data_IF_337530671469
#
_entry.id   IF_337530671469
#
_cell.length_a   1.000
_cell.length_b   1.000
_cell.length_c   1.000
_cell.angle_alpha   90.00
_cell.angle_beta   90.00
_cell.angle_gamma   90.00
#
_symmetry.space_group_name_H-M   'P 1'
#
loop_
_entity.id
_entity.type
_entity.pdbx_description
1 polymer ?
#
# COMPACT_ATOMS: atom_id res chain seq x y z
N UNK A 1 16.24 -24.14 15.01
CA UNK A 1 15.12 -24.39 16.10
C UNK A 1 14.14 -23.50 15.17
N UNK A 2 12.91 -23.85 15.08
CA UNK A 2 11.82 -23.72 14.33
C UNK A 2 11.33 -22.31 14.88
N UNK A 3 10.78 -20.93 14.50
CA UNK A 3 10.28 -20.01 15.26
C UNK A 3 8.61 -19.99 14.71
N UNK A 4 8.01 -19.62 15.62
CA UNK A 4 6.52 -19.53 15.48
C UNK A 4 5.78 -18.23 15.04
N UNK A 5 5.44 -18.26 14.24
CA UNK A 5 4.49 -16.75 13.36
C UNK A 5 3.39 -17.07 13.13
N UNK A 6 2.75 -15.85 12.53
CA UNK A 6 1.33 -15.79 11.94
C UNK A 6 1.73 -14.71 10.85
N UNK A 7 0.61 -14.15 9.98
CA UNK A 7 0.94 -12.95 9.14
C UNK A 7 -1.20 -12.42 9.45
N UNK A 8 -1.17 -11.25 9.20
CA UNK A 8 -2.27 -10.22 9.48
C UNK A 8 -2.58 -9.45 8.26
N UNK A 9 -3.65 -8.80 8.48
CA UNK A 9 -4.29 -7.85 7.82
C UNK A 9 -5.26 -7.09 8.61
N UNK A 10 -6.30 -5.94 7.25
CA UNK A 10 -7.21 -5.69 8.35
C UNK A 10 -8.32 -6.56 8.67
N UNK A 11 -7.86 -7.74 8.28
CA UNK A 11 -9.50 -8.67 8.49
C UNK A 11 -9.47 -9.51 9.54
N UNK A 12 -8.43 -9.19 10.20
CA UNK A 12 -7.63 -9.49 11.93
C UNK A 12 -8.30 -8.41 12.54
N UNK A 13 -9.04 -6.95 12.29
CA UNK A 13 -8.76 -5.93 13.10
C UNK A 13 -8.38 -5.81 14.04
N UNK A 14 -8.85 -4.89 15.21
CA UNK A 14 -7.51 -4.59 16.27
C UNK A 14 -6.81 -5.53 17.35
N UNK A 15 -5.76 -6.13 16.78
CA UNK A 15 -4.89 -7.05 17.21
C UNK A 15 -4.44 -6.50 18.76
N UNK A 16 -4.40 -7.36 19.79
CA UNK A 16 -3.56 -6.76 20.91
C UNK A 16 -2.20 -7.84 20.54
N UNK A 17 -1.30 -7.16 20.38
CA UNK A 17 0.13 -7.55 20.34
C UNK A 17 0.89 -8.21 21.40
N UNK A 18 0.48 -7.66 22.68
CA UNK A 18 0.89 -8.21 23.73
C UNK A 18 0.04 -9.19 24.41
N UNK A 19 -0.86 -9.73 24.13
CA UNK A 19 -1.15 -11.63 23.71
C UNK A 19 -0.63 -12.39 23.04
N UNK A 20 -0.68 -11.85 21.33
CA UNK A 20 -0.02 -12.72 20.68
C UNK A 20 1.98 -12.56 21.56
N UNK A 21 2.43 -11.91 22.45
CA UNK A 21 3.55 -12.29 22.09
C UNK A 21 3.74 -13.03 23.37
N UNK A 22 2.89 -12.91 24.41
CA UNK A 22 2.38 -13.79 25.57
C UNK A 22 2.27 -15.11 25.62
N UNK A 23 1.88 -15.29 23.98
CA UNK A 23 1.45 -16.13 23.27
C UNK A 23 2.44 -17.65 23.15
N UNK A 24 3.62 -16.71 22.85
CA UNK A 24 4.78 -17.64 22.32
C UNK A 24 5.24 -17.15 20.91
N UNK A 25 4.28 -16.19 20.25
CA UNK A 25 4.74 -16.06 19.30
C UNK A 25 6.04 -14.86 18.59
N UNK A 26 6.78 -15.34 17.62
CA UNK A 26 8.30 -14.76 17.52
C UNK A 26 8.25 -13.94 16.54
N UNK A 27 7.75 -13.99 15.77
CA UNK A 27 7.15 -12.87 14.48
C UNK A 27 5.86 -12.64 13.99
N UNK A 28 6.06 -12.09 13.08
CA UNK A 28 4.60 -11.32 12.08
C UNK A 28 5.13 -11.02 10.78
N UNK A 29 4.40 -11.51 9.69
CA UNK A 29 4.26 -11.20 8.24
C UNK A 29 2.94 -9.97 8.68
N UNK A 30 3.10 -8.62 7.95
CA UNK A 30 2.11 -7.86 7.64
C UNK A 30 1.53 -7.27 6.51
N UNK A 31 0.17 -7.38 6.10
CA UNK A 31 0.18 -6.81 4.77
C UNK A 31 0.16 -5.51 4.98
N UNK A 32 0.84 -4.58 3.81
CA UNK A 32 1.36 -3.43 3.83
C UNK A 32 0.41 -2.85 3.11
N UNK A 33 -0.24 -3.90 1.97
CA UNK A 33 -1.18 -2.99 1.11
C UNK A 33 -1.27 -4.01 0.02
N UNK A 34 -1.85 -4.18 -1.50
CA UNK A 34 -2.12 -4.11 -2.77
C UNK A 34 -2.45 -3.36 -3.91
N UNK A 35 -2.03 -4.24 -4.83
CA UNK A 35 -2.28 -3.36 -6.23
C UNK A 35 -1.90 -1.85 -6.36
N UNK A 36 -2.10 -1.10 -6.73
CA UNK A 36 -1.76 0.23 -7.06
C UNK A 36 -1.75 1.24 -6.17
N UNK A 37 -0.80 0.80 -5.11
CA UNK A 37 -1.30 1.78 -3.81
C UNK A 37 -2.36 1.64 -2.61
N UNK A 38 -2.79 0.69 -2.79
CA UNK A 38 -3.68 0.76 -1.76
C UNK A 38 -2.83 0.20 -0.16
N UNK A 39 -3.16 1.12 0.82
CA UNK A 39 -2.20 0.44 2.07
C UNK A 39 -3.82 -0.37 2.95
N UNK A 40 -3.32 -1.22 3.33
CA UNK A 40 -4.27 -1.93 4.76
C UNK A 40 -3.83 -1.44 5.57
N UNK A 41 -5.28 -0.85 5.94
CA UNK A 41 -5.75 0.19 6.98
C UNK A 41 -5.47 -0.35 8.48
N UNK A 42 -5.14 -1.59 9.20
CA UNK A 42 -4.30 -1.86 10.07
C UNK A 42 -2.76 -2.13 9.88
N UNK A 43 -2.26 -1.67 8.72
CA UNK A 43 -0.88 -2.38 8.70
C UNK A 43 0.17 -1.22 9.66
N UNK A 44 -0.09 0.28 9.80
CA UNK A 44 0.42 1.07 10.43
C UNK A 44 0.65 0.74 11.47
N UNK A 45 -0.71 0.50 12.18
CA UNK A 45 -0.95 -0.02 13.65
C UNK A 45 -0.25 -1.02 14.31
N UNK A 46 -0.30 -2.23 13.08
CA UNK A 46 0.32 -3.34 13.73
C UNK A 46 2.22 -3.16 13.83
N UNK A 47 2.13 -2.86 12.53
CA UNK A 47 3.69 -2.22 12.40
C UNK A 47 4.25 -1.51 13.91
N UNK A 48 3.74 -0.37 13.67
CA UNK A 48 4.25 0.28 15.51
C UNK A 48 4.20 -0.68 16.44
N UNK A 49 3.07 -0.94 17.03
CA UNK A 49 2.92 -1.91 18.04
C UNK A 49 3.59 -3.05 18.24
N UNK A 50 4.20 -3.91 16.69
CA UNK A 50 5.26 -4.81 16.95
C UNK A 50 6.74 -4.35 17.11
N UNK A 51 6.72 -3.12 16.58
CA UNK A 51 8.20 -2.40 16.69
C UNK A 51 8.48 -1.56 18.02
N UNK A 52 7.31 -1.25 18.61
CA UNK A 52 7.02 -1.31 20.00
C UNK A 52 7.81 -1.86 20.99
N UNK A 53 6.81 -3.32 20.86
CA UNK A 53 6.94 -4.87 21.86
C UNK A 53 8.02 -5.38 21.27
N UNK A 54 9.18 -5.02 20.19
CA UNK A 54 10.39 -5.64 19.92
C UNK A 54 9.94 -6.70 18.92
N UNK A 55 8.66 -7.11 18.16
CA UNK A 55 8.25 -8.30 17.86
C UNK A 55 8.69 -8.21 16.51
N UNK A 56 9.78 -8.97 16.09
CA UNK A 56 10.05 -9.42 14.70
C UNK A 56 8.85 -8.90 13.80
N UNK A 57 9.12 -8.30 12.86
CA UNK A 57 8.16 -7.90 11.62
C UNK A 57 8.48 -8.12 9.74
N UNK A 58 7.85 -8.51 9.27
CA UNK A 58 8.02 -8.84 7.82
C UNK A 58 6.85 -7.62 7.19
N UNK A 59 6.58 -7.40 5.89
CA UNK A 59 5.41 -6.86 5.48
C UNK A 59 5.48 -8.35 4.06
N UNK A 60 4.02 -7.66 3.95
CA UNK A 60 3.56 -8.44 2.38
C UNK A 60 2.73 -7.59 1.42
N UNK A 61 3.13 -7.41 0.01
CA UNK A 61 2.42 -6.46 -1.04
C UNK A 61 1.16 -7.46 -1.38
N UNK A 62 -0.38 -7.66 -1.54
CA UNK A 62 -0.53 -8.42 -2.54
C UNK A 62 -0.74 -8.41 -3.87
N UNK A 63 -0.05 -9.14 -4.91
CA UNK A 63 -0.19 -8.91 -5.82
C UNK A 63 -1.60 -8.74 -7.43
N UNK A 64 -1.42 -7.72 -7.92
CA UNK A 64 -2.70 -7.11 -8.97
C UNK A 64 -1.85 -7.20 -10.02
N UNK A 65 -0.58 -7.07 -10.18
CA UNK A 65 0.13 -6.83 -11.44
C UNK A 65 -0.04 -7.92 -12.64
N UNK A 66 0.02 -7.08 -14.05
CA UNK A 66 -0.47 -8.18 -14.64
C UNK A 66 0.77 -7.77 -15.42
N UNK A 67 1.61 -6.96 -15.54
CA UNK A 67 3.20 -7.09 -16.80
C UNK A 67 4.45 -6.76 -15.21
N UNK A 68 5.83 -7.13 -16.07
CA UNK A 68 6.79 -6.91 -15.12
C UNK A 68 6.73 -5.23 -14.28
N UNK A 69 5.96 -4.24 -15.86
CA UNK A 69 5.99 -2.63 -15.45
C UNK A 69 4.99 -2.66 -14.05
N UNK A 70 4.14 -3.13 -14.42
CA UNK A 70 3.13 -3.08 -12.83
C UNK A 70 3.21 -3.89 -11.97
N UNK A 71 4.03 -4.60 -11.84
CA UNK A 71 5.00 -5.70 -10.97
C UNK A 71 5.99 -4.02 -9.86
N UNK A 72 6.82 -3.37 -10.98
CA UNK A 72 7.59 -2.36 -10.21
C UNK A 72 6.61 -0.97 -9.68
N UNK A 73 5.65 -1.08 -10.24
CA UNK A 73 4.70 -0.02 -9.44
C UNK A 73 3.96 -0.34 -8.25
N UNK A 74 3.41 -1.49 -8.33
CA UNK A 74 3.40 -2.22 -7.03
C UNK A 74 4.35 -2.39 -5.82
N UNK A 75 5.83 -2.86 -6.28
CA UNK A 75 7.48 -2.85 -5.52
C UNK A 75 6.85 -1.20 -5.04
N UNK A 76 7.02 -0.03 -5.71
CA UNK A 76 7.04 1.42 -5.38
C UNK A 76 6.05 1.95 -4.36
N UNK A 77 4.74 1.46 -4.60
CA UNK A 77 3.92 1.92 -3.53
C UNK A 77 3.74 0.87 -2.44
N UNK A 78 4.83 -0.59 -2.07
CA UNK A 78 5.38 -1.45 -1.34
C UNK A 78 6.33 -0.62 -0.60
N UNK A 79 7.18 -0.33 -1.16
CA UNK A 79 8.92 0.63 -0.39
C UNK A 79 8.00 1.94 0.41
N UNK A 80 6.86 2.87 -0.02
CA UNK A 80 6.53 3.92 0.29
C UNK A 80 5.63 3.68 1.20
N UNK A 81 5.04 2.56 1.27
CA UNK A 81 4.19 1.80 2.69
C UNK A 81 5.43 1.88 4.06
N UNK A 82 6.06 1.10 3.53
CA UNK A 82 6.90 0.31 4.80
C UNK A 82 7.78 1.44 5.06
N UNK A 83 8.12 2.35 4.70
CA UNK A 83 8.72 3.80 4.46
C UNK A 83 9.49 3.92 5.82
N UNK A 84 8.43 4.00 7.03
CA UNK A 84 8.54 4.44 8.58
C UNK A 84 8.73 3.66 9.23
N UNK A 85 8.63 2.36 9.26
CA UNK A 85 8.69 1.25 10.03
C UNK A 85 9.89 0.28 10.17
N UNK A 86 10.06 -0.41 10.90
CA UNK A 86 11.22 -1.24 11.51
C UNK A 86 10.97 -2.67 10.40
N UNK A 87 11.68 -3.38 10.34
CA UNK A 87 11.47 -4.38 9.37
C UNK A 87 12.76 -5.68 9.47
N UNK A 88 12.55 -6.57 10.51
CA UNK A 88 13.65 -7.15 10.84
C UNK A 88 13.18 -8.92 9.82
N UNK A 89 12.16 -9.11 9.15
CA UNK A 89 12.19 -10.01 8.40
C UNK A 89 12.18 -9.76 7.06
N UNK A 90 11.80 -10.06 5.95
CA UNK A 90 11.97 -10.02 4.42
C UNK A 90 10.29 -9.01 4.14
N UNK A 91 10.80 -8.68 2.86
CA UNK A 91 9.42 -7.80 2.24
C UNK A 91 8.82 -8.42 1.49
N UNK A 92 8.12 -9.30 1.25
CA UNK A 92 7.23 -10.62 0.54
C UNK A 92 6.25 -9.91 -1.09
N UNK A 93 6.19 -10.35 -1.55
CA UNK A 93 5.57 -10.63 -3.17
C UNK A 93 4.54 -11.45 -2.92
N UNK A 94 3.06 -11.16 -2.60
CA UNK A 94 1.93 -12.15 -2.69
C UNK A 94 0.97 -12.21 -3.60
N UNK A 95 1.93 -13.54 -4.28
CA UNK A 95 0.84 -14.20 -5.45
C UNK A 95 0.33 -15.37 -5.67
N UNK A 96 -0.61 -15.13 -6.25
CA UNK A 96 -1.69 -16.17 -5.94
C UNK A 96 -3.04 -16.09 -6.83
N UNK A 97 -3.47 -17.27 -6.84
CA UNK A 97 -4.78 -17.46 -7.83
C UNK A 97 -5.68 -16.29 -7.92
N UNK A 98 -5.89 -15.32 -7.10
CA UNK A 98 -6.78 -14.57 -7.21
C UNK A 98 -5.56 -12.72 -8.26
N UNK A 99 -4.30 -12.94 -8.39
CA UNK A 99 -3.62 -12.12 -9.29
C UNK A 99 -4.05 -13.11 -10.59
N UNK A 100 -3.68 -14.31 -10.90
CA UNK A 100 -4.80 -14.45 -12.12
C UNK A 100 -5.70 -14.44 -12.45
N UNK A 101 -6.87 -14.45 -11.52
CA UNK A 101 -8.64 -13.67 -11.81
C UNK A 101 -8.40 -13.01 -12.06
N UNK A 102 -7.67 -11.90 -11.53
CA UNK A 102 -7.79 -9.93 -11.68
C UNK A 102 -6.66 -10.08 -13.07
N UNK A 103 -5.71 -10.55 -13.52
CA UNK A 103 -5.53 -10.28 -14.99
C UNK A 103 -5.91 -11.09 -15.95
N UNK A 104 -7.35 -12.05 -15.65
CA UNK A 104 -8.41 -12.56 -16.44
C UNK A 104 -9.08 -11.38 -16.95
N UNK A 105 -9.55 -10.86 -15.86
CA UNK A 105 -10.59 -9.70 -15.80
C UNK A 105 -9.52 -8.02 -16.73
N UNK A 106 -8.66 -8.70 -16.49
CA UNK A 106 -7.88 -7.00 -17.52
C UNK A 106 -7.61 -8.03 -18.96
N UNK A 107 -8.08 -8.84 -19.10
CA UNK A 107 -7.72 -9.38 -20.91
C UNK A 107 -6.34 -10.13 -20.93
N UNK A 108 -5.78 -10.23 -19.72
CA UNK A 108 -4.17 -10.91 -19.66
C UNK A 108 -4.34 -12.30 -19.32
N UNK A 109 -3.68 -13.88 -19.58
CA UNK A 109 -3.31 -14.40 -19.37
C UNK A 109 -1.83 -14.43 -18.71
N UNK A 110 -1.79 -14.57 -17.27
CA UNK A 110 -0.72 -14.81 -17.06
C UNK A 110 0.23 -16.22 -17.43
N UNK A 111 1.13 -16.81 -18.42
CA UNK A 111 1.86 -17.79 -18.35
C UNK A 111 2.91 -17.97 -17.07
N UNK A 112 3.41 -18.99 -16.71
CA UNK A 112 4.19 -19.32 -16.46
C UNK A 112 5.60 -18.49 -16.41
N UNK A 113 5.69 -17.74 -17.64
CA UNK A 113 7.02 -16.91 -18.16
C UNK A 113 6.90 -16.07 -17.19
N UNK A 114 5.32 -15.41 -17.62
CA UNK A 114 5.18 -13.91 -17.05
C UNK A 114 5.01 -14.24 -15.46
N UNK A 115 4.41 -15.15 -15.29
CA UNK A 115 4.72 -15.14 -13.36
C UNK A 115 5.71 -14.89 -12.82
N UNK A 116 7.13 -15.29 -13.14
CA UNK A 116 8.31 -15.38 -12.91
C UNK A 116 8.47 -14.12 -13.49
N UNK A 117 8.55 -13.21 -14.40
CA UNK A 117 8.93 -12.27 -14.42
C UNK A 117 8.32 -10.81 -13.64
N UNK A 118 6.66 -11.22 -13.32
CA UNK A 118 6.44 -10.14 -12.28
C UNK A 118 6.98 -9.95 -11.02
N UNK A 119 7.04 -11.48 -10.66
CA UNK A 119 7.36 -11.73 -9.91
C UNK A 119 9.43 -10.88 -8.96
N UNK A 120 9.93 -11.39 -9.92
CA UNK A 120 11.38 -10.86 -10.59
C UNK A 120 11.51 -9.19 -10.46
N UNK A 121 10.32 -8.96 -10.73
CA UNK A 121 10.51 -7.31 -11.38
C UNK A 121 10.24 -6.67 -10.06
N UNK A 122 9.32 -7.41 -9.12
CA UNK A 122 9.04 -6.38 -7.66
C UNK A 122 10.57 -6.91 -7.12
N UNK A 123 10.38 -8.35 -6.61
CA UNK A 123 11.97 -8.36 -6.13
C UNK A 123 13.03 -7.95 -5.97
N UNK A 124 13.30 -7.53 -7.38
CA UNK A 124 14.54 -6.55 -8.11
C UNK A 124 14.19 -5.23 -7.46
N UNK A 125 13.30 -4.79 -7.52
CA UNK A 125 12.94 -3.42 -7.42
C UNK A 125 13.22 -3.42 -5.75
N UNK A 126 12.91 -3.85 -5.08
CA UNK A 126 12.83 -3.87 -3.14
C UNK A 126 14.58 -4.01 -3.11
N UNK A 127 15.35 -4.82 -3.77
CA UNK A 127 16.71 -4.93 -3.38
C UNK A 127 17.59 -4.00 -3.85
N UNK A 128 17.24 -3.12 -5.18
CA UNK A 128 17.72 -2.29 -6.00
C UNK A 128 17.42 -0.84 -4.89
N UNK A 129 16.98 -1.04 -3.88
CA UNK A 129 16.51 -0.05 -2.58
C UNK A 129 17.01 -0.63 -1.47
N UNK A 130 17.46 -1.56 -0.97
CA UNK A 130 18.12 -2.45 -0.11
C UNK A 130 17.27 -3.15 0.69
N UNK A 131 16.25 -3.42 0.01
CA UNK A 131 15.50 -4.32 1.24
C UNK A 131 15.66 -5.95 0.79
N UNK A 132 15.42 -6.82 1.51
CA UNK A 132 15.67 -8.21 2.02
C UNK A 132 14.16 -9.16 1.29
N UNK A 133 14.30 -9.37 -0.29
CA UNK A 133 13.45 -9.61 -1.06
C UNK A 133 12.53 -11.52 -0.67
N UNK A 134 11.69 -11.43 -0.14
CA UNK A 134 10.65 -12.38 -0.28
C UNK A 134 9.24 -12.64 -1.13
N UNK A 135 9.04 -13.77 -1.94
CA UNK A 135 7.76 -14.30 -2.49
C UNK A 135 7.24 -15.23 -1.45
N UNK A 136 5.93 -15.08 -1.60
CA UNK A 136 4.67 -15.38 -0.97
C UNK A 136 3.83 -16.74 -2.08
N UNK A 137 3.30 -17.83 -2.10
CA UNK A 137 2.85 -18.44 -3.05
C UNK A 137 2.31 -19.60 -2.09
N UNK A 138 1.15 -20.26 -2.31
CA UNK A 138 0.79 -21.70 -2.10
C UNK A 138 0.71 -22.53 -3.26
N UNK A 139 1.47 -23.71 -2.39
CA UNK A 139 1.31 -25.12 -3.19
C UNK A 139 1.18 -25.57 -4.96
N UNK A 140 0.28 -24.98 -4.88
CA UNK A 140 -0.56 -25.48 -6.32
C UNK A 140 -0.03 -24.37 -7.01
N UNK A 141 0.12 -23.02 -7.09
CA UNK A 141 0.88 -21.86 -7.99
C UNK A 141 1.68 -22.21 -8.10
N UNK A 142 2.56 -22.51 -7.11
CA UNK A 142 4.29 -22.56 -7.26
C UNK A 142 4.31 -23.40 -8.31
N UNK A 143 3.96 -24.70 -8.28
CA UNK A 143 4.03 -25.98 -9.07
C UNK A 143 3.56 -25.94 -10.53
N UNK A 144 2.04 -24.57 -10.51
CA UNK A 144 1.89 -24.93 -11.90
C UNK A 144 2.71 -23.52 -12.59
N UNK A 145 2.93 -22.46 -12.00
CA UNK A 145 3.20 -20.77 -12.16
C UNK A 145 4.81 -20.82 -12.12
N UNK A 146 5.73 -21.09 -11.02
CA UNK A 146 6.98 -20.75 -11.01
C UNK A 146 8.23 -21.44 -10.95
N UNK A 147 9.08 -21.24 -11.80
CA UNK A 147 10.04 -22.43 -11.70
C UNK A 147 10.65 -22.69 -9.88
N UNK A 148 10.76 -23.93 -10.31
CA UNK A 148 11.32 -24.90 -8.97
C UNK A 148 12.27 -24.66 -8.04
N UNK A 149 13.32 -23.77 -8.81
CA UNK A 149 14.36 -23.41 -8.23
C UNK A 149 14.21 -21.86 -8.27
N UNK A 150 13.37 -21.02 -8.01
CA UNK A 150 13.18 -19.81 -8.29
C UNK A 150 13.39 -19.11 -6.15
N UNK A 151 13.18 -20.43 -5.37
CA UNK A 151 13.49 -20.66 -4.13
C UNK A 151 15.31 -20.10 -3.52
N UNK A 152 16.04 -20.53 -5.09
CA UNK A 152 17.20 -20.30 -4.66
C UNK A 152 17.82 -19.01 -4.87
N UNK A 153 16.78 -18.56 -5.34
CA UNK A 153 17.01 -16.90 -5.92
C UNK A 153 16.64 -16.03 -4.69
N UNK A 154 15.84 -16.12 -4.39
CA UNK A 154 14.86 -14.85 -3.51
C UNK A 154 14.55 -16.25 -2.50
N UNK A 155 13.76 -15.58 -1.08
CA UNK A 155 13.33 -16.47 -0.01
C UNK A 155 11.65 -16.59 -0.26
N UNK A 156 11.38 -18.08 0.11
CA UNK A 156 10.53 -18.21 -0.22
C UNK A 156 9.56 -18.33 1.12
N UNK A 157 7.93 -17.79 1.26
CA UNK A 157 7.40 -17.70 2.07
C UNK A 157 6.21 -19.09 1.08
N UNK A 158 6.18 -20.49 1.86
CA UNK A 158 5.28 -21.43 1.26
C UNK A 158 3.64 -21.58 1.39
N UNK A 159 2.97 -21.41 1.19
CA UNK A 159 1.64 -22.25 2.11
C UNK A 159 1.27 -23.51 1.36
N UNK A 160 1.03 -24.76 2.36
CA UNK A 160 0.39 -26.02 2.38
C UNK A 160 0.03 -25.88 3.67
N UNK A 161 -1.86 -26.16 3.55
CA UNK A 161 -2.38 -26.29 5.04
C UNK A 161 -2.07 -27.84 4.76
N UNK A 162 -1.34 -28.17 5.90
CA UNK A 162 -1.17 -29.65 6.70
C UNK A 162 -0.64 -29.74 7.42
N UNK A 163 -0.91 -30.70 8.66
CA UNK A 163 -0.41 -31.25 9.33
C UNK A 163 1.34 -31.40 10.11
N UNK A 164 1.87 -31.92 9.02
CA UNK A 164 3.73 -31.92 8.97
C UNK A 164 3.57 -31.06 7.52
N UNK A 165 4.68 -30.52 8.01
CA UNK A 165 6.07 -29.49 7.14
C UNK A 165 6.34 -30.96 5.49
N UNK A 166 6.48 -31.29 4.62
CA UNK A 166 6.92 -31.70 3.53
C UNK A 166 8.25 -31.55 3.06
N UNK A 167 8.99 -30.54 3.82
CA UNK A 167 10.65 -30.59 3.60
C UNK A 167 10.52 -29.60 2.33
N UNK A 168 9.89 -28.50 1.74
CA UNK A 168 9.91 -27.66 0.71
C UNK A 168 10.74 -26.82 1.26
N UNK A 169 12.00 -26.87 0.26
CA UNK A 169 13.11 -25.39 0.27
C UNK A 169 12.44 -24.25 0.71
N UNK A 170 11.68 -23.82 2.13
CA UNK A 170 11.47 -22.38 2.35
C UNK A 170 11.78 -21.73 3.44
N UNK A 171 11.68 -20.31 3.87
CA UNK A 171 12.14 -19.79 4.78
C UNK A 171 10.89 -19.53 6.19
N UNK A 172 9.92 -19.36 5.44
CA UNK A 172 8.40 -19.44 6.64
C UNK A 172 7.46 -20.57 5.69
N UNK A 173 6.86 -21.40 6.58
CA UNK A 173 5.58 -22.11 6.10
C UNK A 173 4.54 -21.53 6.67
N UNK A 174 3.54 -21.60 6.08
CA UNK A 174 2.56 -21.15 6.29
C UNK A 174 1.56 -22.78 6.39
N UNK A 175 0.92 -22.91 7.55
CA UNK A 175 0.33 -24.35 7.85
C UNK A 175 -1.23 -24.09 8.16
N UNK A 176 -1.95 -23.15 8.27
CA UNK A 176 -3.19 -23.08 8.81
C UNK A 176 -3.46 -21.69 8.32
N UNK A 177 -4.80 -21.74 8.54
CA UNK A 177 -5.70 -20.28 8.12
C UNK A 177 -7.00 -20.44 9.12
N UNK A 178 -6.95 -21.34 9.63
CA UNK A 178 -8.04 -21.39 10.56
C UNK A 178 -7.35 -21.25 12.26
N UNK A 179 -6.07 -20.71 12.48
CA UNK A 179 -5.77 -20.59 13.80
C UNK A 179 -6.35 -19.88 15.01
N UNK A 180 -6.10 -19.95 15.64
CA UNK A 180 -7.02 -19.04 17.00
C UNK A 180 -6.23 -18.88 18.02
N UNK A 181 -5.81 -17.86 18.14
CA UNK A 181 -4.33 -17.38 19.11
C UNK A 181 -5.34 -16.29 20.42
N UNK A 182 -4.73 -16.35 21.34
CA UNK A 182 -5.17 -14.75 22.29
C UNK A 182 -4.83 -13.65 21.25
N UNK A 183 -5.61 -12.71 21.89
CA UNK A 183 -5.11 -11.42 20.92
C UNK A 183 -5.70 -10.84 20.00
N UNK A 184 -6.13 -11.90 18.89
CA UNK A 184 -6.85 -11.45 17.69
C UNK A 184 -8.06 -12.65 17.63
N UNK A 185 -8.96 -11.86 17.30
CA UNK A 185 -10.35 -12.28 16.86
C UNK A 185 -10.69 -12.87 15.82
N UNK A 186 -11.30 -14.03 15.93
CA UNK A 186 -11.37 -14.99 14.51
C UNK A 186 -10.28 -15.87 14.12
N UNK A 187 -10.28 -16.34 12.99
CA UNK A 187 -9.77 -17.24 12.33
C UNK A 187 -8.02 -16.44 11.78
N UNK A 188 -6.82 -16.71 11.75
CA UNK A 188 -5.29 -15.98 11.76
C UNK A 188 -4.24 -17.40 11.39
N UNK A 189 -3.83 -16.45 10.03
CA UNK A 189 -2.66 -17.75 9.44
C UNK A 189 -1.37 -18.00 10.37
N UNK A 190 -1.33 -19.01 10.43
CA UNK A 190 -0.18 -19.62 11.50
C UNK A 190 1.08 -20.14 10.31
N UNK A 191 2.38 -19.72 10.91
CA UNK A 191 3.03 -19.71 10.27
C UNK A 191 4.02 -20.63 11.40
N UNK A 192 5.33 -21.20 10.47
CA UNK A 192 6.63 -21.88 10.88
C UNK A 192 7.59 -21.52 10.62
N UNK A 193 8.16 -20.29 10.96
CA UNK A 193 9.64 -20.32 10.34
C UNK A 193 11.20 -21.03 11.02
N UNK A 194 11.93 -21.28 9.54
CA UNK A 194 13.27 -21.79 9.85
C UNK A 194 14.22 -21.44 9.64
N UNK A 195 14.25 -19.99 9.30
CA UNK A 195 15.52 -18.93 8.94
C UNK A 195 15.50 -17.85 9.88
N UNK A 196 16.22 -17.78 10.56
CA UNK A 196 16.72 -16.75 11.25
C UNK A 196 17.02 -15.10 10.56
N UNK A 197 16.15 -15.06 10.14
CA UNK A 197 16.29 -13.78 8.81
C UNK A 197 16.42 -12.31 9.76
N UNK A 198 16.05 -12.16 11.10
CA UNK A 198 16.61 -10.56 11.95
C UNK A 198 18.91 -10.77 11.71
N UNK A 199 19.04 -12.03 11.97
CA UNK A 199 20.29 -11.92 11.85
C UNK A 199 21.00 -12.02 10.30
N UNK A 200 20.39 -12.66 9.93
CA UNK A 200 20.47 -12.40 7.95
C UNK A 200 20.66 -11.30 7.61
N UNK A 201 19.66 -10.47 7.53
CA UNK A 201 19.44 -8.90 7.22
C UNK A 201 20.24 -7.96 8.08
N UNK A 202 20.57 -8.24 9.24
CA UNK A 202 20.97 -6.92 10.05
C UNK A 202 22.43 -7.41 9.49
N UNK A 203 22.94 -8.77 9.18
CA UNK A 203 24.55 -9.00 8.76
C UNK A 203 24.92 -8.60 7.57
N UNK A 204 24.18 -8.20 6.56
CA UNK A 204 23.89 -8.36 5.12
C UNK A 204 23.45 -6.30 5.33
N UNK A 205 23.24 -5.71 6.29
CA UNK A 205 23.51 -4.07 5.99
C UNK A 205 21.87 -4.30 5.32
N UNK A 206 20.95 -5.19 5.28
CA UNK A 206 19.95 -4.83 4.50
C UNK A 206 18.55 -3.82 5.57
N UNK A 207 17.21 -3.96 4.59
CA UNK A 207 16.24 -3.36 5.69
C UNK A 207 16.37 -1.98 5.80
N UNK A 208 17.56 -1.64 6.04
CA UNK A 208 17.75 -0.54 6.56
C UNK A 208 17.75 -0.47 8.10
N UNK A 209 18.49 -1.61 8.94
CA UNK A 209 18.26 -1.69 9.85
C UNK A 209 19.54 -0.96 10.76
N UNK A 210 19.51 -0.41 11.52
CA UNK A 210 20.38 0.89 11.70
C UNK A 210 20.71 -0.32 13.27
N UNK A 211 22.11 -0.40 13.93
CA UNK A 211 22.16 -0.76 15.41
C UNK A 211 21.92 0.03 16.34
N UNK A 212 21.44 1.38 16.14
CA UNK A 212 20.86 2.54 17.17
C UNK A 212 20.03 1.67 18.02
N UNK A 213 19.94 2.00 18.92
CA UNK A 213 18.62 1.60 20.08
C UNK A 213 17.29 2.59 19.80
N UNK A 214 16.88 2.03 19.31
CA UNK A 214 15.03 2.14 18.86
C UNK A 214 14.66 3.08 20.25
N UNK A 215 15.27 4.48 20.16
CA UNK A 215 14.03 5.66 20.78
C UNK A 215 13.02 5.06 20.57
N UNK A 216 11.92 5.23 21.15
CA UNK A 216 10.35 5.46 20.94
C UNK A 216 10.39 6.12 19.68
N UNK A 217 9.90 5.90 18.75
CA UNK A 217 9.62 6.68 17.74
C UNK A 217 8.33 8.12 17.99
N UNK A 218 8.73 9.15 17.70
CA UNK A 218 7.09 9.77 17.99
C UNK A 218 5.85 9.63 17.27
N UNK A 219 5.22 9.20 17.91
CA UNK A 219 3.37 9.14 17.54
C UNK A 219 3.49 9.71 16.05
N UNK A 220 3.85 8.86 14.77
CA UNK A 220 3.01 9.42 13.82
C UNK A 220 1.89 10.70 14.23
N UNK A 221 2.37 11.77 13.68
CA UNK A 221 0.71 12.94 14.08
C UNK A 221 0.20 12.07 12.89
N UNK A 222 -1.24 12.29 13.12
CA UNK A 222 -2.43 12.15 12.43
C UNK A 222 -2.00 12.17 11.23
N UNK A 223 -2.25 11.70 9.91
CA UNK A 223 -1.82 11.90 8.52
C UNK A 223 -2.57 12.83 8.13
N UNK A 224 -2.40 13.75 7.90
CA UNK A 224 -3.17 15.59 7.13
C UNK A 224 -4.19 15.08 6.05
N UNK A 225 -4.36 14.09 6.19
CA UNK A 225 -5.37 13.51 4.89
C UNK A 225 -5.78 12.73 5.44
N UNK A 226 -7.56 12.65 4.34
CA UNK A 226 -7.86 11.70 4.19
C UNK A 226 -7.85 10.76 3.29
N UNK A 227 -8.63 9.89 2.73
CA UNK A 227 -8.32 8.55 1.87
C UNK A 227 -9.97 8.43 0.89
N UNK A 228 -9.66 8.43 -0.35
CA UNK A 228 -11.24 8.53 -1.00
C UNK A 228 -11.03 7.61 -1.91
N UNK A 229 -11.81 6.41 -2.62
CA UNK A 229 -11.30 5.53 -3.77
C UNK A 229 -12.26 5.90 -5.06
N UNK A 230 -11.52 6.49 -5.91
CA UNK A 230 -11.88 6.95 -7.15
C UNK A 230 -12.81 6.65 -7.44
N UNK A 231 -14.08 6.47 -8.06
CA UNK A 231 -15.09 5.77 -8.59
C UNK A 231 -15.00 5.87 -9.94
N UNK A 232 -15.75 5.13 -10.54
CA UNK A 232 -16.04 5.10 -11.87
C UNK A 232 -16.41 6.30 -12.86
N UNK A 233 -16.05 7.24 -13.78
CA UNK A 233 -16.21 8.45 -13.60
C UNK A 233 -15.74 9.76 -12.99
N UNK A 234 -15.45 9.72 -12.59
CA UNK A 234 -14.69 10.53 -11.20
C UNK A 234 -13.46 11.57 -11.92
N UNK A 235 -13.43 12.63 -11.97
CA UNK A 235 -12.11 13.08 -12.40
C UNK A 235 -11.53 14.36 -11.11
N UNK A 236 -10.18 14.25 -11.41
CA UNK A 236 -9.58 14.95 -10.15
C UNK A 236 -9.98 16.20 -9.98
N UNK A 237 -10.20 17.07 -10.69
CA UNK A 237 -10.75 18.75 -11.29
C UNK A 237 -12.12 18.21 -10.44
N UNK A 238 -13.11 17.10 -10.90
CA UNK A 238 -14.06 17.28 -9.96
C UNK A 238 -14.12 16.67 -8.51
N UNK A 239 -13.37 15.88 -8.27
CA UNK A 239 -12.83 15.65 -6.98
C UNK A 239 -12.19 17.06 -6.11
N UNK A 240 -11.22 17.67 -6.92
CA UNK A 240 -10.86 18.73 -6.25
C UNK A 240 -12.04 20.15 -5.76
N UNK A 241 -12.75 19.96 -6.56
CA UNK A 241 -14.23 20.93 -6.23
C UNK A 241 -15.01 20.36 -5.32
N UNK A 242 -15.22 18.79 -5.16
CA UNK A 242 -15.84 18.45 -3.97
C UNK A 242 -15.09 18.67 -2.58
N UNK A 243 -14.11 18.27 -2.48
CA UNK A 243 -12.97 18.36 -1.60
C UNK A 243 -12.68 19.68 -1.03
N UNK A 244 -12.90 20.67 -1.38
CA UNK A 244 -12.71 22.11 -1.38
C UNK A 244 -11.06 22.28 -1.27
N UNK A 245 -10.71 21.91 -2.57
CA UNK A 245 -8.70 21.96 -2.97
C UNK A 245 -8.66 21.94 -4.12
N UNK A 246 -7.48 22.51 -4.68
CA UNK A 246 -7.31 22.32 -5.90
C UNK A 246 -6.71 21.07 -6.91
N UNK A 247 -6.75 20.54 -8.06
CA UNK A 247 -5.86 19.74 -8.81
C UNK A 247 -4.71 20.05 -8.59
N UNK A 248 -3.60 21.23 -8.54
CA UNK A 248 -2.45 20.73 -8.14
C UNK A 248 -2.06 20.12 -6.90
N UNK A 249 -3.16 20.24 -5.96
CA UNK A 249 -2.54 20.14 -4.56
C UNK A 249 -2.74 18.94 -4.35
N UNK A 250 -4.00 17.92 -4.75
CA UNK A 250 -4.28 16.26 -5.41
C UNK A 250 -3.09 15.80 -5.86
N UNK A 251 -3.08 16.07 -7.18
CA UNK A 251 -1.90 16.01 -7.73
C UNK A 251 -0.29 16.13 -7.02
N UNK A 252 0.41 17.06 -6.48
CA UNK A 252 1.08 16.85 -5.70
C UNK A 252 0.88 15.85 -4.46
N UNK A 253 0.17 15.83 -3.68
CA UNK A 253 -0.25 15.27 -2.74
C UNK A 253 -0.49 13.74 -2.48
N UNK A 254 -0.71 13.52 -4.10
CA UNK A 254 -0.81 12.00 -4.57
C UNK A 254 0.30 11.33 -5.63
N UNK A 255 1.64 12.26 -6.02
CA UNK A 255 2.59 11.97 -7.07
C UNK A 255 1.91 11.74 -8.36
N UNK A 256 1.13 12.58 -8.67
CA UNK A 256 0.47 11.90 -10.04
C UNK A 256 1.06 13.32 -10.64
N UNK A 257 2.16 12.15 -11.66
CA UNK A 257 2.44 13.22 -12.78
C UNK A 257 1.85 13.59 -14.23
N UNK A 258 0.42 12.72 -14.01
CA UNK A 258 -0.43 13.37 -15.25
C UNK A 258 -1.62 13.84 -14.27
N UNK A 259 -2.12 14.57 -14.19
CA UNK A 259 -3.35 15.40 -13.66
C UNK A 259 -4.68 14.41 -14.20
N UNK A 260 -4.49 14.52 -15.44
CA UNK A 260 -6.25 13.62 -16.02
C UNK A 260 -5.75 12.42 -16.99
N UNK A 261 -4.68 11.81 -15.83
CA UNK A 261 -4.53 9.90 -15.77
C UNK A 261 -4.97 9.49 -14.09
N UNK A 262 -6.49 9.45 -13.91
CA UNK A 262 -6.76 8.76 -12.50
C UNK A 262 -7.53 7.43 -13.01
N UNK A 263 -7.30 6.44 -12.25
CA UNK A 263 -7.62 5.63 -12.12
C UNK A 263 -9.18 5.18 -11.39
N UNK A 264 -10.23 4.81 -11.95
CA UNK A 264 -11.56 3.63 -10.75
C UNK A 264 -10.36 2.46 -9.98
N UNK A 265 -11.16 2.72 -9.04
CA UNK A 265 -10.56 2.21 -7.79
C UNK A 265 -9.02 2.47 -7.15
N UNK A 266 -8.53 3.66 -7.49
CA UNK A 266 -7.43 4.39 -6.91
C UNK A 266 -7.76 4.60 -5.62
N UNK A 267 -6.62 4.64 -4.75
CA UNK A 267 -6.95 5.52 -3.40
C UNK A 267 -6.17 6.72 -3.53
N UNK A 268 -7.14 8.14 -3.45
CA UNK A 268 -6.86 9.42 -3.65
C UNK A 268 -6.71 9.30 -2.00
N UNK A 269 -5.10 10.16 -1.62
CA UNK A 269 -5.25 11.07 -0.60
C UNK A 269 -5.87 12.74 -0.99
N UNK A 270 -6.32 13.25 0.24
CA UNK A 270 -7.15 14.71 0.33
C UNK A 270 -6.78 15.20 1.53
N UNK A 271 -6.31 16.56 1.38
CA UNK A 271 -6.13 17.09 2.49
C UNK A 271 -7.34 17.05 3.56
N UNK A 272 -6.86 16.40 4.96
CA UNK A 272 -7.85 16.75 6.07
C UNK A 272 -8.28 18.24 6.82
N UNK A 273 -7.68 19.20 6.03
CA UNK A 273 -7.70 20.51 6.27
C UNK A 273 -8.65 21.75 4.86
N UNK A 274 -8.77 20.01 4.14
CA UNK A 274 -9.87 20.88 2.85
C UNK A 274 -11.46 21.03 3.05
N UNK A 275 -11.50 22.14 3.82
CA UNK A 275 -12.87 22.98 4.10
C UNK A 275 -13.84 22.41 3.09
N UNK A 276 -14.31 21.13 3.03
CA UNK A 276 -15.91 21.14 1.95
C UNK A 276 -17.04 22.39 2.16
N UNK A 277 -16.73 23.63 2.71
CA UNK A 277 -17.47 25.55 2.86
C UNK A 277 -16.93 25.85 1.49
N UNK A 278 -15.49 25.58 1.59
CA UNK A 278 -14.54 26.12 0.51
C UNK A 278 -14.96 25.73 -0.97
N UNK A 279 -16.00 26.49 -1.63
CA UNK A 279 -15.95 25.99 -3.22
C UNK A 279 -14.98 26.60 -4.37
N UNK A 280 -13.88 25.70 -5.08
CA UNK A 280 -13.12 26.18 -5.73
C UNK A 280 -14.02 25.62 -7.59
N UNK A 281 -13.32 26.66 -8.35
CA UNK A 281 -13.98 26.67 -9.62
C UNK A 281 -12.62 26.93 -10.52
N UNK A 282 -12.54 25.73 -11.36
CA UNK A 282 -11.74 26.19 -12.54
C UNK A 282 -12.30 26.30 -13.82
N UNK A 283 -11.76 28.60 -14.17
CA UNK A 283 -12.15 28.68 -15.58
C UNK A 283 -11.91 27.57 -16.46
N UNK A 284 -13.18 27.88 -17.29
CA UNK A 284 -13.00 27.06 -18.68
C UNK A 284 -12.90 28.45 -19.56
N UNK A 285 -12.84 27.44 -20.95
CA UNK A 285 -12.54 27.96 -22.27
C UNK A 285 -13.50 29.13 -22.56
N UNK A 286 -14.09 29.99 -22.70
CA UNK A 286 -14.69 30.99 -23.41
C UNK A 286 -15.74 31.51 -21.86
N UNK A 287 -15.97 31.29 -20.37
CA UNK A 287 -16.32 31.78 -18.88
C UNK A 287 -15.56 33.46 -19.33
N UNK A 288 -16.59 34.03 -18.38
CA UNK A 288 -16.77 35.29 -17.50
C UNK A 288 -16.93 35.14 -16.69
N UNK A 289 -16.34 35.85 -15.55
CA UNK A 289 -16.64 36.33 -14.36
C UNK A 289 -17.77 36.83 -13.77
N UNK A 290 -18.91 37.06 -14.77
CA UNK A 290 -20.06 37.44 -14.60
C UNK A 290 -21.08 36.20 -14.55
N UNK A 291 -21.09 35.32 -15.35
CA UNK A 291 -21.63 33.94 -15.64
C UNK A 291 -21.16 32.86 -14.59
N UNK A 292 -20.21 32.96 -13.95
CA UNK A 292 -19.34 31.92 -12.95
C UNK A 292 -20.33 32.83 -11.42
N UNK A 293 -20.26 34.03 -11.28
CA UNK A 293 -20.78 34.47 -9.95
C UNK A 293 -22.21 34.41 -10.15
N UNK A 294 -23.03 34.45 -11.43
CA UNK A 294 -24.18 33.98 -11.26
C UNK A 294 -24.63 32.22 -11.22
N UNK A 295 -23.95 31.43 -11.96
CA UNK A 295 -23.88 30.00 -11.77
C UNK A 295 -24.17 29.85 -9.97
N UNK A 296 -23.40 30.41 -9.49
CA UNK A 296 -22.79 30.23 -8.00
C UNK A 296 -23.25 30.90 -7.12
N UNK A 297 -24.28 32.02 -7.48
CA UNK A 297 -25.72 32.58 -6.69
C UNK A 297 -24.63 34.33 -6.12
N UNK A 298 -23.24 34.46 -6.37
CA UNK A 298 -22.72 35.50 -5.94
C UNK A 298 -23.17 36.46 -6.82
N UNK A 299 -21.92 37.70 -6.40
CA UNK A 299 -21.70 38.68 -7.45
C UNK A 299 -20.43 38.86 -7.77
N UNK A 300 -20.70 38.95 -9.10
CA UNK A 300 -18.60 40.07 -9.80
C UNK A 300 -17.91 40.50 -9.02
N UNK A 301 -18.33 41.40 -7.93
CA UNK A 301 -17.43 42.21 -7.23
C UNK A 301 -17.43 41.20 -5.22
N UNK A 302 -18.38 40.28 -5.32
CA UNK A 302 -17.80 39.67 -4.42
C UNK A 302 -16.67 38.31 -4.71
N UNK A 303 -16.82 38.11 -5.79
CA UNK A 303 -16.03 37.23 -6.30
C UNK A 303 -14.60 37.95 -6.77
N UNK A 304 -14.88 38.76 -7.45
CA UNK A 304 -13.53 39.35 -7.68
C UNK A 304 -12.71 39.56 -6.16
N UNK A 305 -13.64 40.38 -5.25
CA UNK A 305 -12.73 40.34 -3.76
C UNK A 305 -12.02 39.08 -3.11
N UNK A 306 -12.65 38.56 -3.41
CA UNK A 306 -12.77 36.94 -2.85
C UNK A 306 -11.16 36.35 -3.43
N UNK A 307 -10.98 36.76 -4.83
CA UNK A 307 -9.86 36.11 -5.64
C UNK A 307 -8.76 37.00 -6.06
N UNK A 308 -9.23 38.57 -5.21
CA UNK A 308 -7.59 39.38 -5.01
C UNK A 308 -7.57 40.28 -6.81
N UNK A 309 -8.85 39.61 -7.65
CA UNK A 309 -8.74 39.90 -8.91
C UNK A 309 -8.72 41.55 -9.27
N UNK A 310 -8.00 42.36 -9.86
CA UNK A 310 -7.33 43.28 -10.12
C UNK A 310 -8.46 44.13 -11.44
N UNK A 311 -8.69 43.21 -12.54
CA UNK A 311 -9.30 43.61 -13.62
C UNK A 311 -11.15 42.24 -13.12
N UNK A 312 -12.13 42.58 -12.82
CA UNK A 312 -12.88 41.36 -13.45
C UNK A 312 -13.24 40.97 -14.23
N UNK A 313 -12.88 41.75 -15.47
CA UNK A 313 -12.88 41.57 -16.76
C UNK A 313 -12.32 40.18 -17.22
N UNK A 314 -10.60 40.25 -16.38
CA UNK A 314 -9.57 39.00 -17.21
C UNK A 314 -9.31 38.08 -16.62
N UNK A 315 -9.75 37.22 -16.76
CA UNK A 315 -10.18 35.72 -16.27
C UNK A 315 -8.97 35.08 -17.33
N UNK A 316 -8.76 33.78 -17.11
CA UNK A 316 -7.50 33.20 -18.24
C UNK A 316 -8.52 31.75 -17.84
N UNK A 317 -8.50 30.92 -19.22
CA UNK A 317 -8.80 29.48 -18.71
C UNK A 317 -7.74 28.65 -17.69
N UNK A 318 -8.36 27.79 -17.24
CA UNK A 318 -7.27 26.96 -16.47
C UNK A 318 -6.94 28.31 -14.70
N UNK A 319 -7.60 29.26 -14.62
CA UNK A 319 -7.62 30.08 -13.40
C UNK A 319 -8.32 29.26 -12.50
N UNK A 320 -7.68 29.31 -10.85
CA UNK A 320 -8.94 28.46 -10.03
C UNK A 320 -8.71 29.81 -9.51
N UNK A 321 -10.34 29.86 -9.24
CA UNK A 321 -11.38 30.78 -8.77
C UNK A 321 -11.72 30.18 -7.15
N UNK A 322 -11.84 31.06 -5.94
CA UNK A 322 -12.26 30.43 -4.88
C UNK A 322 -14.05 31.58 -4.94
N UNK A 323 -15.18 30.23 -4.62
CA UNK A 323 -16.27 30.87 -5.03
C UNK A 323 -17.04 31.29 -3.48
N UNK A 324 -16.91 30.09 -2.33
CA UNK A 324 -16.72 30.85 -0.91
C UNK A 324 -15.69 30.20 -0.10
#
# INVERSE_FOLDING_TARGET
MSQKGLDVSEFQGTIDWTQVQSAGYQFAMLRAGYGFGTIDRQFHRNAAECNCLGIPVGAYWFCYAISPETARQEADGCLDAISSHRFDYPICYDIEQATLNYAAQNGITITPQLAAQIVTAFCNRLEERGYFAMYYSNRNFLTQYLPSDFSDRYALWYAYYNEQFDGTNCGIWQYTNEGTIPGISGNVDLDTGFIDYPTIIRTAGLNHLSDAPVSPAPEPEPPDYITYIIQPGDTLSQLAVRFGTTVNVLASLNDLTDPDLIYAGQTLRIPENADASILYYTVQPGDTLSQIALQYRTTVNALAALNHLADPNLIYAGQILRIS
#
